data_IF_625743930941
#
_entry.id   IF_625743930941
#
_cell.length_a   1.000
_cell.length_b   1.000
_cell.length_c   1.000
_cell.angle_alpha   90.00
_cell.angle_beta   90.00
_cell.angle_gamma   90.00
#
_symmetry.space_group_name_H-M   'P 1'
#
loop_
_entity.id
_entity.type
_entity.pdbx_description
1 polymer ?
#
# COMPACT_ATOMS: atom_id res chain seq x y z
N UNK A 1 4.76 22.81 14.69
CA UNK A 1 4.27 22.01 13.68
C UNK A 1 3.18 20.72 14.71
N UNK A 2 3.26 20.47 15.65
CA UNK A 2 1.85 19.76 16.49
C UNK A 2 0.83 20.53 15.64
N UNK A 3 0.55 21.88 16.26
CA UNK A 3 -0.86 22.61 16.35
C UNK A 3 -1.00 21.88 14.84
N UNK A 4 -0.52 22.98 13.79
CA UNK A 4 -0.88 22.66 12.57
C UNK A 4 -1.10 20.88 11.87
N UNK A 5 -0.47 20.24 12.45
CA UNK A 5 -0.80 18.57 11.99
C UNK A 5 -2.30 18.32 12.47
N UNK A 6 -2.64 18.80 13.58
CA UNK A 6 -3.75 18.74 14.28
C UNK A 6 -4.78 19.44 13.62
N UNK A 7 -5.15 20.78 13.64
CA UNK A 7 -5.92 21.28 12.53
C UNK A 7 -6.39 21.13 11.49
N UNK A 8 -5.57 20.75 10.99
CA UNK A 8 -5.50 20.14 9.62
C UNK A 8 -6.61 18.94 9.43
N UNK A 9 -5.77 17.83 10.13
CA UNK A 9 -6.54 17.06 10.36
C UNK A 9 -8.21 17.15 11.35
N UNK A 10 -8.79 17.88 12.36
CA UNK A 10 -9.84 17.98 12.48
C UNK A 10 -10.29 18.71 11.52
N UNK A 11 -9.86 19.29 10.55
CA UNK A 11 -10.90 20.04 9.25
C UNK A 11 -11.16 18.99 8.51
N UNK A 12 -10.11 17.98 8.10
CA UNK A 12 -10.52 16.79 7.23
C UNK A 12 -11.57 16.16 7.73
N UNK A 13 -10.97 15.61 8.74
CA UNK A 13 -12.12 14.81 9.45
C UNK A 13 -13.74 15.46 9.67
N UNK A 14 -13.93 16.92 9.73
CA UNK A 14 -14.80 17.57 10.06
C UNK A 14 -15.82 17.57 8.05
N UNK A 15 -15.02 18.03 7.51
CA UNK A 15 -15.10 17.25 5.83
C UNK A 15 -16.05 16.10 5.29
N UNK A 16 -15.76 14.88 6.28
CA UNK A 16 -15.68 13.99 6.18
C UNK A 16 -17.14 13.74 7.06
N UNK A 17 -17.13 14.61 8.20
CA UNK A 17 -18.85 14.33 8.94
C UNK A 17 -18.11 13.55 10.43
N UNK A 18 -17.16 13.57 10.98
CA UNK A 18 -16.69 12.84 11.86
C UNK A 18 -15.88 13.51 12.80
N UNK A 19 -15.60 13.79 13.87
CA UNK A 19 -15.03 14.12 14.87
C UNK A 19 -13.79 13.05 15.05
N UNK A 20 -12.51 13.59 15.45
CA UNK A 20 -11.10 13.63 15.69
C UNK A 20 -11.32 12.54 16.41
N UNK A 21 -11.93 12.40 17.50
CA UNK A 21 -12.02 11.18 18.62
C UNK A 21 -12.65 10.07 17.49
N UNK A 22 -13.91 10.11 16.93
CA UNK A 22 -14.20 8.85 16.07
C UNK A 22 -13.19 8.69 15.40
N UNK A 23 -12.56 9.11 14.41
CA UNK A 23 -11.39 8.69 13.63
C UNK A 23 -10.72 7.76 14.58
N UNK A 24 -9.81 8.38 15.32
CA UNK A 24 -8.93 7.29 16.40
C UNK A 24 -9.79 6.57 16.62
N UNK A 25 -10.81 6.47 17.03
CA UNK A 25 -11.52 5.10 17.84
C UNK A 25 -12.08 3.99 16.20
N UNK A 26 -12.05 4.47 15.19
CA UNK A 26 -11.93 3.69 13.98
C UNK A 26 -10.56 3.25 13.73
N UNK A 27 -9.51 4.03 13.83
CA UNK A 27 -8.20 3.46 13.39
C UNK A 27 -7.84 2.23 14.63
N UNK A 28 -7.93 2.64 15.62
CA UNK A 28 -8.04 1.67 17.06
C UNK A 28 -8.68 0.31 16.65
N UNK A 29 -9.98 0.51 16.85
CA UNK A 29 -10.86 -0.59 15.87
C UNK A 29 -10.28 -1.57 14.79
N UNK A 30 -9.49 -0.64 13.87
CA UNK A 30 -9.46 -1.46 12.85
C UNK A 30 -7.94 -2.14 13.24
N UNK A 31 -6.96 -1.48 13.75
CA UNK A 31 -6.23 -2.09 14.29
C UNK A 31 -5.80 -3.18 15.36
N UNK A 32 -7.21 -3.53 15.86
CA UNK A 32 -7.76 -4.85 16.89
C UNK A 32 -7.65 -5.62 15.93
N UNK A 33 -8.97 -5.64 14.73
CA UNK A 33 -9.39 -6.58 14.28
C UNK A 33 -8.45 -6.82 12.85
N UNK A 34 -7.63 -6.27 12.15
CA UNK A 34 -6.28 -6.57 11.60
C UNK A 34 -4.91 -7.12 12.45
N UNK A 35 -4.54 -7.06 13.85
CA UNK A 35 -3.94 -7.22 14.37
C UNK A 35 -2.75 -6.57 14.34
N UNK A 36 -2.79 -5.63 13.34
CA UNK A 36 -1.72 -4.50 13.15
C UNK A 36 -1.81 -3.30 12.90
N UNK A 37 -0.84 -2.56 12.07
CA UNK A 37 -1.12 -1.02 11.89
C UNK A 37 -2.24 -1.30 10.58
N UNK A 38 -3.10 -0.78 10.41
CA UNK A 38 -4.24 -0.45 9.26
C UNK A 38 -3.34 0.58 8.53
N UNK A 39 -2.41 0.14 8.07
CA UNK A 39 -2.00 0.90 7.04
C UNK A 39 -0.48 0.38 6.28
N UNK A 40 0.13 0.30 5.72
CA UNK A 40 1.15 -0.01 4.59
C UNK A 40 2.21 0.76 5.66
N UNK A 41 3.32 0.45 6.27
CA UNK A 41 4.55 0.58 6.53
C UNK A 41 5.57 0.28 5.47
N UNK A 42 5.80 1.16 5.08
CA UNK A 42 6.91 1.25 4.38
C UNK A 42 8.26 2.23 3.51
N UNK A 43 9.69 2.18 4.08
CA UNK A 43 10.68 3.42 4.34
C UNK A 43 10.34 3.58 3.09
N UNK A 44 10.11 3.40 1.76
CA UNK A 44 9.68 3.95 0.49
C UNK A 44 8.13 3.54 0.07
N UNK A 45 7.80 4.75 0.32
CA UNK A 45 6.71 5.36 -0.51
C UNK A 45 6.40 5.20 -1.64
N UNK A 46 5.66 3.74 -2.12
CA UNK A 46 5.50 3.57 -3.40
C UNK A 46 3.90 4.64 -3.97
N UNK A 47 4.67 5.57 -4.22
CA UNK A 47 3.55 6.40 -4.90
C UNK A 47 3.29 6.09 -6.21
N UNK A 48 2.69 5.18 -6.28
CA UNK A 48 1.51 4.09 -7.28
C UNK A 48 0.52 5.61 -8.17
N UNK A 49 1.14 6.77 -8.77
CA UNK A 49 -0.17 7.13 -8.86
C UNK A 49 -0.74 6.45 -10.55
N UNK A 50 -1.71 5.68 -10.35
CA UNK A 50 -2.43 5.37 -11.39
C UNK A 50 -2.39 3.61 -11.84
N UNK A 51 -3.30 2.89 -11.46
CA UNK A 51 -3.07 1.31 -11.82
C UNK A 51 -2.77 1.53 -13.08
N UNK A 52 -1.80 0.10 -14.33
CA UNK A 52 -2.03 0.15 -15.12
C UNK A 52 -1.82 -1.39 -14.69
N UNK A 53 -2.15 -2.21 -14.51
CA UNK A 53 -2.07 -4.07 -14.09
C UNK A 53 -1.82 -4.39 -15.51
N UNK A 54 -1.69 -4.91 -15.98
CA UNK A 54 -1.45 -6.54 -16.59
C UNK A 54 -0.89 -6.16 -18.11
N UNK A 55 0.10 -6.85 -18.11
CA UNK A 55 0.39 -8.05 -19.31
C UNK A 55 1.65 -8.96 -19.11
N UNK A 56 1.43 -9.88 -18.71
CA UNK A 56 2.72 -11.06 -18.66
C UNK A 56 3.26 -11.71 -19.34
N UNK A 57 4.22 -11.02 -19.41
CA UNK A 57 5.39 -11.48 -20.54
C UNK A 57 6.53 -12.80 -19.97
N UNK A 58 5.48 -14.08 -20.66
CA UNK A 58 5.59 -15.06 -19.90
C UNK A 58 7.64 -15.35 -20.26
N UNK A 59 8.15 -16.18 -19.55
CA UNK A 59 9.41 -16.67 -19.79
C UNK A 59 9.28 -17.47 -21.11
N UNK A 60 10.57 -16.98 -22.04
CA UNK A 60 10.68 -17.15 -23.35
C UNK A 60 11.33 -18.73 -23.27
N UNK A 61 10.32 -19.66 -23.89
CA UNK A 61 10.58 -20.90 -24.23
C UNK A 61 11.54 -21.48 -25.21
N UNK A 62 12.49 -20.76 -25.46
CA UNK A 62 13.51 -21.20 -26.77
C UNK A 62 15.17 -20.44 -26.23
N UNK A 63 15.87 -21.17 -25.71
CA UNK A 63 16.59 -21.85 -26.69
C UNK A 63 17.99 -22.78 -25.50
N UNK A 64 17.90 -23.65 -25.62
CA UNK A 64 19.37 -24.78 -25.77
C UNK A 64 19.27 -25.43 -26.85
N UNK A 65 19.65 -25.44 -28.14
CA UNK A 65 20.22 -26.45 -29.12
C UNK A 65 21.58 -27.15 -28.84
N UNK A 66 21.80 -28.21 -29.64
CA UNK A 66 21.94 -30.05 -29.48
C UNK A 66 23.25 -29.81 -28.08
N UNK A 67 22.74 -30.81 -27.49
CA UNK A 67 24.28 -31.48 -26.94
C UNK A 67 24.42 -32.48 -28.23
N UNK A 68 25.90 -32.62 -28.34
CA UNK A 68 26.38 -33.77 -29.32
C UNK A 68 26.56 -34.74 -28.17
N UNK A 69 26.25 -36.42 -28.91
CA UNK A 69 27.25 -37.36 -27.95
C UNK A 69 28.14 -37.14 -28.23
N UNK A 70 29.19 -37.37 -26.98
CA UNK A 70 30.58 -37.65 -27.17
C UNK A 70 30.75 -39.08 -27.92
N UNK A 71 32.08 -39.23 -28.47
CA UNK A 71 32.66 -40.23 -29.36
C UNK A 71 33.43 -40.72 -28.21
#
# INVERSE_FOLDING_TARGET
MERQTRDGAAKLFSELGISTTQAINMFLKQAVREQGIPFEVTARPAIEHGGESMEKQAPCPSRRPPQRPCS
#
